data_IF_333243921240
#
_entry.id   IF_333243921240
#
_cell.length_a   1.000
_cell.length_b   1.000
_cell.length_c   1.000
_cell.angle_alpha   90.00
_cell.angle_beta   90.00
_cell.angle_gamma   90.00
#
_symmetry.space_group_name_H-M   'P 1'
#
loop_
_entity.id
_entity.type
_entity.pdbx_description
1 polymer ?
#
# COMPACT_ATOMS: atom_id res chain seq x y z
N UNK A 1 23.59 39.42 -24.86
CA UNK A 1 23.73 38.55 -24.04
C UNK A 1 22.51 37.98 -24.10
N UNK A 2 21.86 36.76 -24.53
CA UNK A 2 20.96 36.00 -24.62
C UNK A 2 20.44 35.62 -23.48
N UNK A 3 19.27 36.59 -22.70
CA UNK A 3 18.47 36.11 -21.58
C UNK A 3 17.71 34.90 -22.11
N UNK A 4 18.31 33.46 -21.83
CA UNK A 4 18.10 32.20 -21.52
C UNK A 4 16.36 32.30 -20.84
N UNK A 5 15.66 32.23 -21.20
CA UNK A 5 14.57 32.34 -20.42
C UNK A 5 14.48 30.92 -19.27
N UNK A 6 14.43 31.02 -18.09
CA UNK A 6 14.50 30.28 -17.02
C UNK A 6 13.71 29.25 -17.19
N UNK A 7 14.51 27.67 -17.66
CA UNK A 7 13.29 26.44 -18.17
C UNK A 7 12.62 26.14 -16.85
N UNK A 8 11.70 27.34 -16.02
CA UNK A 8 10.81 26.09 -15.19
C UNK A 8 10.20 25.56 -15.55
N UNK A 9 10.31 24.90 -16.15
CA UNK A 9 9.68 22.94 -15.78
C UNK A 9 9.64 22.46 -14.37
N UNK A 10 8.70 23.16 -13.65
CA UNK A 10 8.51 22.67 -12.14
C UNK A 10 7.24 21.58 -12.94
N UNK A 11 8.53 20.46 -13.18
CA UNK A 11 8.15 18.99 -12.92
C UNK A 11 7.41 18.56 -11.50
N UNK A 12 6.91 19.03 -11.00
CA UNK A 12 6.21 18.71 -9.65
C UNK A 12 5.62 17.44 -9.67
N UNK A 13 5.94 16.24 -10.55
CA UNK A 13 5.21 15.28 -11.08
C UNK A 13 5.19 14.92 -9.27
N UNK A 14 3.97 15.30 -8.47
CA UNK A 14 3.09 14.66 -7.34
C UNK A 14 2.93 13.32 -7.41
N UNK A 15 3.79 13.00 -6.99
CA UNK A 15 3.36 10.99 -6.80
C UNK A 15 1.89 10.65 -6.43
N UNK A 16 1.28 9.68 -7.40
CA UNK A 16 0.10 9.83 -7.21
C UNK A 16 -0.20 9.45 -5.94
N UNK A 17 -1.25 9.84 -4.68
CA UNK A 17 -1.05 9.86 -3.06
C UNK A 17 -2.10 8.09 -3.50
N UNK A 18 -0.90 7.48 -2.69
CA UNK A 18 -1.70 5.69 -2.66
C UNK A 18 -2.62 5.91 -2.14
N UNK A 19 -3.58 5.71 -2.99
CA UNK A 19 -5.09 5.34 -2.93
C UNK A 19 -5.16 4.27 -1.78
N UNK A 20 -5.98 4.68 -0.23
CA UNK A 20 -6.23 3.66 0.64
C UNK A 20 -7.54 3.11 0.20
N UNK A 21 -7.31 1.63 -0.16
CA UNK A 21 -8.59 0.49 -0.37
C UNK A 21 -9.62 0.22 0.65
N UNK A 22 -8.34 -0.49 1.55
CA UNK A 22 -9.35 -0.77 3.04
C UNK A 22 -8.34 -0.25 4.65
N UNK A 23 -8.45 -1.39 5.21
CA UNK A 23 -7.89 -1.19 6.52
C UNK A 23 -7.69 -2.83 6.87
N UNK A 24 -6.53 -2.74 7.34
CA UNK A 24 -6.09 -3.91 8.38
C UNK A 24 -6.84 -4.30 10.24
N UNK A 25 -7.65 -5.25 9.69
CA UNK A 25 -8.61 -4.82 11.35
C UNK A 25 -7.62 -5.89 12.21
N UNK A 26 -6.69 -6.08 12.17
CA UNK A 26 -6.00 -6.86 12.85
C UNK A 26 -4.84 -5.63 13.83
N UNK A 27 -3.88 -5.19 12.31
CA UNK A 27 -3.33 -4.09 13.11
C UNK A 27 -3.68 -2.90 13.10
N UNK A 28 -4.23 -2.49 11.89
CA UNK A 28 -5.13 -1.17 11.74
C UNK A 28 -4.13 -0.91 10.58
N UNK A 29 -3.06 -0.67 10.13
CA UNK A 29 -2.58 -0.30 8.76
C UNK A 29 -3.22 -0.20 7.42
N UNK A 30 -3.03 1.09 6.95
CA UNK A 30 -3.93 1.41 5.45
C UNK A 30 -3.28 0.42 4.94
N UNK A 31 -3.93 -0.32 3.68
CA UNK A 31 -3.99 -1.39 2.75
C UNK A 31 -3.80 -0.08 1.44
N UNK A 32 -3.23 -0.29 0.66
CA UNK A 32 -3.54 0.73 -0.18
C UNK A 32 -3.88 0.23 -1.81
N UNK A 33 -3.96 0.16 -2.83
CA UNK A 33 -4.32 -0.08 -3.77
C UNK A 33 -3.20 -0.08 -4.39
N UNK A 34 -3.41 -1.35 -4.72
CA UNK A 34 -2.28 -2.41 -5.89
C UNK A 34 -1.31 -4.00 -4.17
N UNK A 35 -1.81 -3.47 -3.05
CA UNK A 35 -1.09 -3.97 -1.93
C UNK A 35 -1.90 -5.62 -2.01
N UNK A 36 -1.19 -6.52 -1.71
CA UNK A 36 -2.01 -7.45 -1.73
C UNK A 36 -2.64 -7.95 0.16
N UNK A 37 -3.77 -8.03 0.22
CA UNK A 37 -4.45 -8.28 1.65
C UNK A 37 -5.54 -9.22 0.91
N UNK A 38 -5.97 -9.92 2.53
CA UNK A 38 -6.95 -11.12 2.37
C UNK A 38 -8.44 -10.80 2.95
N UNK A 39 -9.11 -11.01 2.62
CA UNK A 39 -10.50 -10.54 2.76
C UNK A 39 -11.49 -12.13 3.36
N UNK A 40 -11.45 -11.98 5.10
CA UNK A 40 -12.29 -13.33 5.37
C UNK A 40 -13.35 -12.73 6.26
N UNK A 41 -14.30 -13.14 6.00
CA UNK A 41 -15.79 -12.86 6.79
C UNK A 41 -15.85 -11.20 7.09
N UNK A 42 -15.54 -10.17 6.13
CA UNK A 42 -15.80 -8.63 6.23
C UNK A 42 -14.44 -8.70 7.18
N UNK A 43 -13.45 -9.17 7.51
CA UNK A 43 -12.21 -8.61 8.09
C UNK A 43 -11.19 -9.00 6.95
N UNK A 44 -10.61 -7.13 6.84
CA UNK A 44 -9.19 -7.39 5.86
C UNK A 44 -8.01 -7.91 6.38
N UNK A 45 -7.24 -8.42 6.22
CA UNK A 45 -6.20 -8.51 6.90
C UNK A 45 -4.98 -8.76 6.13
N UNK A 46 -4.26 -7.51 6.37
CA UNK A 46 -3.10 -7.72 5.50
C UNK A 46 -1.42 -9.16 5.57
N UNK A 47 -1.34 -9.18 4.22
CA UNK A 47 -0.45 -9.88 4.27
C UNK A 47 1.49 -10.44 5.74
N UNK A 48 1.49 -9.66 6.44
CA UNK A 48 2.20 -9.59 7.31
C UNK A 48 1.25 -10.16 8.84
N UNK A 49 0.13 -9.72 8.88
CA UNK A 49 -0.81 -10.43 10.02
C UNK A 49 -1.14 -12.08 9.65
N UNK A 50 -1.56 -12.28 8.45
CA UNK A 50 -1.58 -13.43 7.88
C UNK A 50 -0.73 -14.64 8.08
N UNK A 51 0.38 -14.37 7.88
CA UNK A 51 1.73 -14.41 7.75
C UNK A 51 2.03 -15.01 9.35
N UNK A 52 1.98 -13.77 10.33
CA UNK A 52 1.78 -14.42 11.60
C UNK A 52 0.78 -15.62 12.51
N UNK A 53 -0.45 -15.53 11.74
CA UNK A 53 -1.57 -16.30 11.95
C UNK A 53 -1.40 -17.97 11.02
N UNK A 54 -0.49 -17.74 10.13
CA UNK A 54 -0.27 -18.81 9.39
C UNK A 54 0.50 -20.12 10.06
N UNK A 55 -0.46 -21.49 10.65
CA UNK A 55 0.37 -22.28 11.10
C UNK A 55 0.36 -23.45 9.65
N UNK A 56 1.67 -23.91 9.65
CA UNK A 56 1.34 -24.90 8.81
C UNK A 56 1.39 -26.14 9.65
N UNK A 57 0.21 -26.93 9.04
CA UNK A 57 -0.22 -27.94 9.50
C UNK A 57 0.62 -29.04 9.49
N UNK A 58 0.88 -29.87 10.12
CA UNK A 58 1.93 -30.56 10.27
C UNK A 58 1.62 -31.82 10.16
N UNK A 59 1.78 -32.72 8.97
CA UNK A 59 1.23 -33.86 8.84
C UNK A 59 1.59 -35.06 10.22
N UNK A 60 0.96 -35.42 11.62
CA UNK A 60 1.40 -36.48 12.29
C UNK A 60 1.48 -37.83 11.65
#
# INVERSE_FOLDING_TARGET
MVSLPDCCYEYRYEAPKAHIVDICNICGNDIYEGDEYYNIENLNVCDNCIDEFKKVGEIQ
#
